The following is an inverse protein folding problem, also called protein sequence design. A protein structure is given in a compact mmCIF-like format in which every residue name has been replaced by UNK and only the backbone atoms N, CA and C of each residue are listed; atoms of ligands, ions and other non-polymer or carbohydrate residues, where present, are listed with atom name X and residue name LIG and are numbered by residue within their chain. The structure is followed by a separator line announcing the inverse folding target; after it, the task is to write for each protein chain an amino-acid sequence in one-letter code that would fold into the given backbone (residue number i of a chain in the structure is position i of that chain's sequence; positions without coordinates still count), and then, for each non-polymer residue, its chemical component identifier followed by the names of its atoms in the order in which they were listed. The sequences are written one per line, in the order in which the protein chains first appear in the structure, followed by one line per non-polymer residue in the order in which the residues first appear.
data_IF_988373324365
#
_entry.id   IF_988373324365
#
_cell.length_a   1.000
_cell.length_b   1.000
_cell.length_c   1.000
_cell.angle_alpha   90.00
_cell.angle_beta   90.00
_cell.angle_gamma   90.00
#
_symmetry.space_group_name_H-M   'P 1'
#
loop_
_entity.id
_entity.type
_entity.pdbx_description
1 polymer ?
#
# COMPACT_ATOMS: atom_id res chain seq x y z
N UNK A 1 -27.91 -19.71 -21.24
CA UNK A 1 -27.47 -19.35 -20.20
C UNK A 1 -25.96 -18.84 -20.09
N UNK A 2 -25.62 -18.11 -21.03
CA UNK A 2 -23.98 -17.39 -20.89
C UNK A 2 -23.52 -16.25 -20.62
N UNK A 3 -24.64 -14.83 -19.82
CA UNK A 3 -24.70 -14.04 -19.47
C UNK A 3 -23.45 -13.96 -18.40
N UNK A 4 -23.19 -14.53 -17.70
CA UNK A 4 -22.09 -14.52 -16.41
C UNK A 4 -20.64 -15.39 -16.90
N UNK A 5 -20.34 -15.60 -18.55
CA UNK A 5 -19.47 -16.08 -18.91
C UNK A 5 -18.92 -14.93 -19.25
N UNK A 6 -19.59 -13.83 -19.79
CA UNK A 6 -18.81 -12.84 -20.85
C UNK A 6 -18.72 -11.98 -19.75
N UNK A 7 -18.98 -11.56 -18.79
CA UNK A 7 -18.88 -10.47 -17.23
C UNK A 7 -17.79 -10.84 -17.01
N UNK A 8 -17.20 -12.12 -16.29
CA UNK A 8 -15.77 -12.87 -15.92
C UNK A 8 -14.84 -12.49 -16.99
N UNK A 9 -15.04 -12.64 -17.97
CA UNK A 9 -13.83 -12.65 -19.25
C UNK A 9 -13.67 -11.30 -19.95
N UNK A 10 -14.61 -10.58 -19.55
CA UNK A 10 -14.68 -8.74 -19.31
C UNK A 10 -13.77 -8.39 -18.78
N UNK A 11 -14.08 -8.75 -17.18
CA UNK A 11 -13.21 -8.36 -16.09
C UNK A 11 -11.78 -8.68 -15.76
N UNK A 12 -11.62 -10.01 -16.59
CA UNK A 12 -9.78 -10.39 -16.78
C UNK A 12 -9.59 -9.08 -17.73
N UNK A 13 -9.82 -8.65 -18.70
CA UNK A 13 -9.55 -7.88 -20.19
C UNK A 13 -9.67 -6.52 -19.33
N UNK A 14 -10.00 -6.04 -18.13
CA UNK A 14 -10.18 -4.45 -17.32
C UNK A 14 -8.59 -4.61 -16.69
N UNK A 15 -8.46 -5.89 -15.68
CA UNK A 15 -7.36 -5.71 -14.97
C UNK A 15 -6.15 -5.12 -15.38
N UNK A 16 -5.58 -5.32 -16.50
CA UNK A 16 -4.56 -4.27 -16.84
C UNK A 16 -4.20 -3.06 -16.40
N UNK A 17 -5.93 -2.49 -16.96
CA UNK A 17 -5.77 -1.10 -16.80
C UNK A 17 -6.12 -0.63 -15.31
N UNK A 18 -6.12 -1.74 -14.37
CA UNK A 18 -6.56 -1.05 -12.91
C UNK A 18 -5.03 -1.15 -12.67
N UNK A 19 -4.17 -1.88 -13.02
CA UNK A 19 -2.78 -1.75 -12.47
C UNK A 19 -1.95 -0.56 -12.21
N UNK A 20 -0.74 -0.86 -11.50
CA UNK A 20 0.47 0.49 -12.06
C UNK A 20 1.21 0.08 -11.67
N UNK A 21 2.21 0.53 -12.83
CA UNK A 21 3.72 0.30 -12.47
C UNK A 21 4.43 -0.88 -11.95
N UNK A 22 4.95 -1.67 -11.30
CA UNK A 22 4.95 -2.27 -10.79
C UNK A 22 4.36 -4.04 -11.38
N UNK A 23 3.40 -4.16 -10.86
CA UNK A 23 2.08 -4.93 -11.21
C UNK A 23 1.56 -4.75 -12.74
N UNK A 24 1.51 -3.43 -13.38
CA UNK A 24 1.72 -3.60 -14.54
C UNK A 24 2.88 -4.64 -15.62
N UNK A 25 4.29 -4.09 -14.73
CA UNK A 25 5.54 -5.06 -15.13
C UNK A 25 5.56 -6.13 -15.19
N UNK A 26 4.87 -6.49 -14.13
CA UNK A 26 4.66 -8.31 -13.45
C UNK A 26 3.20 -8.82 -14.58
N UNK A 27 2.13 -8.04 -14.41
CA UNK A 27 1.43 -8.50 -15.46
C UNK A 27 1.65 -8.79 -16.95
N UNK A 28 2.43 -8.48 -17.53
CA UNK A 28 3.26 -8.47 -18.68
C UNK A 28 4.40 -9.22 -19.05
N UNK A 29 4.74 -9.75 -18.00
CA UNK A 29 5.53 -10.84 -17.89
C UNK A 29 4.85 -12.49 -17.62
N UNK A 30 3.91 -12.30 -17.36
CA UNK A 30 3.14 -13.54 -17.80
C UNK A 30 3.05 -14.20 -19.08
N UNK A 31 3.30 -15.57 -19.22
CA UNK A 31 3.07 -16.52 -20.91
C UNK A 31 1.01 -15.81 -21.14
N UNK A 32 1.37 -15.20 -22.41
CA UNK A 32 0.27 -15.60 -22.99
C UNK A 32 -0.90 -16.54 -22.85
N UNK A 33 -0.63 -17.75 -22.28
CA UNK A 33 -1.69 -18.77 -22.64
C UNK A 33 -1.85 -19.49 -20.95
N UNK A 34 -1.21 -18.36 -20.22
CA UNK A 34 -1.26 -18.49 -18.28
C UNK A 34 -2.70 -18.33 -18.06
N UNK A 35 -3.27 -17.55 -18.27
CA UNK A 35 -4.76 -16.48 -17.97
C UNK A 35 -6.08 -17.19 -18.23
N UNK A 36 -6.01 -18.31 -18.20
CA UNK A 36 -7.27 -19.02 -18.58
C UNK A 36 -8.52 -18.90 -17.69
N UNK A 37 -8.14 -18.49 -16.67
CA UNK A 37 -8.87 -18.29 -15.26
C UNK A 37 -8.81 -17.12 -14.39
N UNK A 38 -9.66 -16.23 -13.99
CA UNK A 38 -9.91 -15.02 -13.14
C UNK A 38 -8.99 -15.37 -11.64
N UNK A 39 -9.36 -16.23 -11.61
CA UNK A 39 -9.40 -17.05 -10.13
C UNK A 39 -8.06 -17.46 -10.15
N UNK A 40 -6.98 -17.72 -11.33
CA UNK A 40 -5.90 -18.40 -11.05
C UNK A 40 -4.77 -17.23 -10.94
N UNK A 41 -5.28 -16.24 -11.81
CA UNK A 41 -4.80 -14.33 -11.75
C UNK A 41 -4.46 -13.81 -10.54
N UNK A 42 -5.92 -14.07 -10.22
CA UNK A 42 -6.05 -13.62 -8.46
C UNK A 42 -5.29 -14.27 -7.73
N UNK A 43 -4.96 -15.65 -8.05
CA UNK A 43 -4.04 -16.17 -6.93
C UNK A 43 -2.37 -16.21 -7.20
N UNK A 44 -2.64 -16.03 -8.35
CA UNK A 44 -0.72 -15.68 -8.56
C UNK A 44 -0.45 -14.10 -8.07
N UNK A 45 -1.04 -13.43 -8.42
CA UNK A 45 -1.23 -12.31 -8.17
C UNK A 45 -1.32 -11.43 -6.59
N UNK A 46 -2.08 -12.20 -5.93
CA UNK A 46 -2.06 -12.81 -4.47
C UNK A 46 -0.76 -13.35 -3.94
N UNK A 47 -0.12 -14.07 -4.61
CA UNK A 47 0.75 -14.62 -4.37
C UNK A 47 2.39 -13.56 -4.42
N UNK A 48 3.17 -13.19 -5.90
CA UNK A 48 3.33 -12.26 -5.77
C UNK A 48 3.60 -11.19 -5.19
N UNK A 49 2.07 -10.59 -4.91
CA UNK A 49 2.19 -9.37 -4.24
C UNK A 49 1.93 -9.32 -2.51
N UNK A 50 1.84 -10.48 -1.92
CA UNK A 50 1.30 -11.30 -0.67
C UNK A 50 2.71 -11.33 -0.02
N UNK A 51 4.31 -11.45 -0.35
CA UNK A 51 5.45 -11.02 -0.07
C UNK A 51 6.01 -9.70 0.32
N UNK A 52 4.90 -8.70 -0.44
CA UNK A 52 5.59 -7.37 -0.20
C UNK A 52 4.75 -6.47 0.53
N UNK A 53 4.89 -7.36 1.84
CA UNK A 53 4.89 -7.12 3.36
C UNK A 53 5.24 -5.67 3.43
N UNK A 54 5.16 -4.43 3.69
CA UNK A 54 5.39 -3.21 4.51
C UNK A 54 7.03 -3.45 4.82
N UNK A 55 7.95 -3.14 4.58
CA UNK A 55 9.34 -3.40 5.44
C UNK A 55 8.86 -3.36 6.61
N UNK A 56 9.71 -4.46 7.98
CA UNK A 56 9.15 -4.42 8.96
C UNK A 56 9.21 -3.04 9.70
N UNK A 57 8.39 -2.60 10.59
CA UNK A 57 8.24 -1.32 11.33
C UNK A 57 9.67 -1.25 11.79
N UNK A 58 10.04 0.43 11.43
CA UNK A 58 11.36 0.62 12.34
C UNK A 58 10.74 1.81 13.33
N UNK A 59 10.18 1.86 14.62
CA UNK A 59 10.33 2.74 15.47
C UNK A 59 11.18 3.87 15.29
N UNK A 60 12.01 3.22 15.53
CA UNK A 60 13.09 4.57 14.91
C UNK A 60 13.00 5.54 14.22
N UNK A 61 11.60 5.19 12.80
CA UNK A 61 11.56 6.39 12.46
C UNK A 61 10.77 7.54 13.03
N UNK A 62 9.83 7.21 14.20
CA UNK A 62 9.17 8.22 14.91
C UNK A 62 9.95 8.96 15.86
N UNK A 63 10.97 8.49 16.18
CA UNK A 63 11.50 8.85 17.35
C UNK A 63 12.25 10.62 16.66
N UNK A 64 11.99 10.63 15.39
CA UNK A 64 13.02 11.59 14.63
C UNK A 64 11.95 13.14 14.25
N UNK A 65 10.88 13.02 14.32
CA UNK A 65 9.94 14.62 14.84
C UNK A 65 10.02 14.71 15.39
N UNK A 66 10.81 15.56 16.10
CA UNK A 66 10.87 16.05 17.28
C UNK A 66 10.55 17.55 17.53
N UNK A 67 10.36 18.30 17.76
CA UNK A 67 9.69 19.83 17.57
C UNK A 67 11.23 20.64 17.44
N UNK A 68 11.49 20.97 17.31
CA UNK A 68 12.83 22.05 16.84
C UNK A 68 13.10 23.32 17.82
N UNK A 69 13.19 23.16 18.65
CA UNK A 69 13.55 24.97 19.26
C UNK A 69 13.37 26.18 18.18
N UNK A 70 12.27 26.92 18.83
CA UNK A 70 11.69 27.79 18.17
C UNK A 70 10.84 27.51 16.66
N UNK A 71 10.54 26.35 16.24
CA UNK A 71 9.92 25.57 15.83
C UNK A 71 8.01 26.12 16.07
N UNK A 72 7.10 26.51 15.69
CA UNK A 72 6.04 26.83 15.88
C UNK A 72 5.58 25.36 15.49
N UNK A 73 4.36 25.48 16.91
CA UNK A 73 3.54 24.32 17.15
C UNK A 73 2.88 23.96 15.64
N UNK A 74 2.45 24.09 14.45
CA UNK A 74 1.79 23.95 12.96
C UNK A 74 2.72 23.39 12.68
N UNK A 75 3.66 24.11 12.44
CA UNK A 75 4.90 23.16 11.78
C UNK A 75 5.08 22.38 11.78
N UNK A 76 5.37 22.09 13.53
CA UNK A 76 5.79 20.61 13.73
C UNK A 76 4.57 19.29 13.26
N UNK A 77 3.41 19.92 13.82
CA UNK A 77 2.23 19.22 13.59
C UNK A 77 1.92 18.79 12.03
N UNK A 78 2.19 19.94 11.01
CA UNK A 78 2.24 19.27 9.80
C UNK A 78 3.02 18.07 9.89
N UNK A 79 4.37 18.51 10.03
CA UNK A 79 5.96 17.29 9.68
C UNK A 79 5.44 15.79 10.22
N UNK A 80 4.66 15.95 11.59
CA UNK A 80 4.32 14.93 12.51
C UNK A 80 3.39 14.33 11.35
N UNK A 81 2.09 15.21 11.55
CA UNK A 81 0.73 14.48 10.74
C UNK A 81 1.57 13.77 9.03
N UNK A 82 2.21 14.74 8.63
CA UNK A 82 2.49 13.75 7.14
C UNK A 82 3.19 12.25 7.30
N UNK A 83 4.08 12.85 8.52
CA UNK A 83 5.06 11.24 9.21
C UNK A 83 3.62 10.26 9.06
N UNK A 84 3.20 10.37 10.09
CA UNK A 84 2.09 9.54 10.64
C UNK A 84 1.48 8.69 9.54
N UNK A 85 0.98 9.62 8.59
CA UNK A 85 -0.19 9.23 7.04
C UNK A 85 0.95 7.94 6.24
N UNK A 86 2.15 8.97 5.85
CA UNK A 86 3.28 8.01 5.17
C UNK A 86 3.65 6.56 5.75
N UNK A 87 3.52 6.64 7.05
CA UNK A 87 4.00 5.23 7.81
C UNK A 87 2.76 4.57 8.14
N UNK A 88 1.50 4.92 8.01
CA UNK A 88 0.60 4.41 8.22
C UNK A 88 -0.02 3.11 9.34
N UNK A 89 1.06 2.98 10.09
CA UNK A 89 1.11 1.77 10.88
C UNK A 89 1.04 2.10 13.06
N UNK A 90 0.16 3.23 13.13
CA UNK A 90 0.17 3.35 14.32
C UNK A 90 -1.28 3.79 14.96
N UNK A 91 -1.46 2.75 15.53
CA UNK A 91 -2.91 3.08 16.24
C UNK A 91 -2.85 4.63 17.40
N UNK A 92 -4.28 4.89 17.01
CA UNK A 92 -4.33 6.09 18.15
C UNK A 92 -3.62 6.36 19.46
N UNK A 93 -3.46 5.20 19.77
CA UNK A 93 -2.93 5.15 21.66
C UNK A 93 -1.03 5.41 21.26
N UNK A 94 -0.28 4.57 20.04
CA UNK A 94 1.23 4.90 19.60
C UNK A 94 0.70 6.45 19.06
N UNK A 95 0.19 7.18 18.04
CA UNK A 95 0.11 8.04 17.26
C UNK A 95 0.63 9.38 18.65
N UNK A 96 -0.65 9.20 20.18
CA UNK A 96 -0.83 9.91 20.86
C UNK A 96 0.53 9.93 21.36
N UNK A 97 1.35 8.90 22.54
CA UNK A 97 2.26 8.35 23.06
C UNK A 97 3.32 9.09 22.08
N UNK A 98 3.76 9.24 20.97
CA UNK A 98 4.56 9.60 19.95
C UNK A 98 4.83 11.27 19.79
N UNK A 99 3.56 11.90 19.67
CA UNK A 99 3.06 12.96 20.06
C UNK A 99 3.37 13.45 21.20
N UNK A 100 3.53 13.55 22.00
CA UNK A 100 3.52 14.11 23.78
C UNK A 100 5.14 13.90 24.27
N UNK A 101 5.42 12.61 23.35
CA UNK A 101 7.26 12.45 23.55
C UNK A 101 7.95 13.14 22.65
N UNK A 102 7.44 13.65 21.66
CA UNK A 102 8.14 14.50 20.55
C UNK A 102 7.87 16.10 20.82
N UNK A 103 6.77 16.47 21.68
CA UNK A 103 7.22 17.66 21.92
C UNK A 103 8.33 18.36 22.97
#
# INVERSE_FOLDING_TARGET
MEVHNATRAAMCRMVPTTLTDYAKTWFRKLPADNVDSFSKLSSDFYLHFQGIKPRPKDPIHMQYVIQELGEVLRSYMERFHKKVIHMGVFTEKETLANFRRNL
#
